data_IF_507069443218
#
_entry.id   IF_507069443218
#
_cell.length_a   1.000
_cell.length_b   1.000
_cell.length_c   1.000
_cell.angle_alpha   90.00
_cell.angle_beta   90.00
_cell.angle_gamma   90.00
#
_symmetry.space_group_name_H-M   'P 1'
#
loop_
_entity.id
_entity.type
_entity.pdbx_description
1 polymer ?
#
# COMPACT_ATOMS: atom_id res chain seq x y z
N UNK A 1 67.20 -40.74 16.14
CA UNK A 1 66.30 -42.16 16.36
C UNK A 1 65.40 -42.08 17.35
N UNK A 2 64.00 -42.72 16.60
CA UNK A 2 62.91 -42.88 17.22
C UNK A 2 62.17 -41.70 18.16
N UNK A 3 61.51 -41.11 18.40
CA UNK A 3 59.80 -41.19 16.85
C UNK A 3 58.80 -40.97 18.06
N UNK A 4 57.88 -39.90 17.73
CA UNK A 4 56.53 -39.57 17.78
C UNK A 4 55.84 -38.95 16.58
N UNK A 5 54.86 -39.86 16.19
CA UNK A 5 53.45 -39.71 15.29
C UNK A 5 52.72 -38.64 15.66
N UNK A 6 52.57 -37.48 14.96
CA UNK A 6 51.53 -37.19 14.64
C UNK A 6 50.18 -37.62 14.41
N UNK A 7 49.76 -37.53 15.64
CA UNK A 7 47.92 -38.39 15.63
C UNK A 7 47.12 -37.43 14.94
N UNK A 8 46.87 -37.71 13.62
CA UNK A 8 45.58 -37.11 12.96
C UNK A 8 44.47 -37.55 13.46
N UNK A 9 43.72 -37.32 14.36
CA UNK A 9 42.13 -37.49 15.03
C UNK A 9 41.68 -37.68 14.10
N UNK A 10 41.05 -38.74 13.65
CA UNK A 10 40.34 -38.82 12.59
C UNK A 10 38.77 -38.73 13.00
N UNK A 11 37.84 -37.85 11.73
CA UNK A 11 36.59 -37.70 12.30
C UNK A 11 35.95 -39.01 13.31
N UNK A 12 35.95 -40.14 12.96
CA UNK A 12 35.16 -41.15 13.48
C UNK A 12 35.79 -41.34 14.85
N UNK A 13 37.19 -40.75 15.76
CA UNK A 13 37.45 -41.10 16.74
C UNK A 13 36.97 -39.99 17.45
N UNK A 14 36.48 -38.58 17.07
CA UNK A 14 36.04 -37.31 17.36
C UNK A 14 34.69 -37.78 18.09
N UNK A 15 33.42 -38.63 16.91
CA UNK A 15 32.57 -39.15 16.95
C UNK A 15 32.38 -39.68 18.26
N UNK A 16 33.03 -41.04 17.95
CA UNK A 16 33.17 -42.00 19.48
C UNK A 16 33.38 -40.87 21.25
N UNK A 17 34.33 -40.19 21.12
CA UNK A 17 34.91 -39.74 22.45
C UNK A 17 34.26 -38.39 22.82
N UNK A 18 34.03 -37.62 22.23
CA UNK A 18 33.92 -36.35 22.47
C UNK A 18 31.94 -36.19 22.57
N UNK A 19 31.04 -36.43 23.18
CA UNK A 19 29.79 -35.87 23.65
C UNK A 19 29.93 -34.45 23.31
N UNK A 20 30.49 -33.40 23.02
CA UNK A 20 29.88 -32.23 22.18
C UNK A 20 30.10 -32.48 20.57
N UNK A 21 30.70 -33.17 20.39
CA UNK A 21 30.92 -33.39 18.55
C UNK A 21 30.07 -34.09 18.19
N UNK A 22 29.23 -35.12 18.93
CA UNK A 22 27.93 -35.90 18.79
C UNK A 22 26.83 -34.67 18.78
N UNK A 23 26.83 -34.14 19.53
CA UNK A 23 25.24 -33.04 19.35
C UNK A 23 25.94 -32.15 18.52
N UNK A 24 26.89 -31.58 18.37
CA UNK A 24 27.04 -30.93 17.06
C UNK A 24 26.35 -31.72 15.69
N UNK A 25 26.53 -32.72 15.71
CA UNK A 25 26.38 -33.51 14.39
C UNK A 25 25.07 -34.07 14.34
N UNK A 26 24.28 -34.01 15.18
CA UNK A 26 23.40 -34.02 15.61
C UNK A 26 21.99 -32.65 15.00
N UNK A 27 22.87 -31.76 15.70
CA UNK A 27 22.02 -30.15 15.46
C UNK A 27 22.30 -30.22 13.57
N UNK A 28 23.62 -30.48 13.43
CA UNK A 28 23.78 -30.12 11.77
C UNK A 28 22.65 -31.40 10.64
N UNK A 29 22.87 -32.27 11.39
CA UNK A 29 21.44 -33.72 10.84
C UNK A 29 20.34 -33.02 10.89
N UNK A 30 19.70 -32.48 12.13
CA UNK A 30 18.60 -31.37 12.02
C UNK A 30 18.04 -30.11 11.22
N UNK A 31 19.43 -29.33 10.78
CA UNK A 31 18.98 -28.47 9.91
C UNK A 31 19.56 -28.87 8.71
N UNK A 32 19.82 -30.18 8.28
CA UNK A 32 19.83 -30.41 6.88
C UNK A 32 18.44 -31.26 6.94
N UNK A 33 17.81 -31.81 7.48
CA UNK A 33 16.96 -32.23 7.38
C UNK A 33 15.70 -31.15 7.33
N UNK A 34 15.98 -31.01 8.10
CA UNK A 34 14.69 -29.33 7.90
C UNK A 34 14.71 -28.68 6.67
N UNK A 35 16.10 -28.28 6.13
CA UNK A 35 15.88 -27.91 4.88
C UNK A 35 15.36 -28.62 3.59
N UNK A 36 15.90 -30.08 3.80
CA UNK A 36 14.97 -30.92 2.98
C UNK A 36 13.64 -31.26 3.32
N UNK A 37 12.95 -31.24 4.13
CA UNK A 37 11.80 -31.03 4.37
C UNK A 37 10.84 -29.27 3.93
N UNK A 38 11.70 -28.32 3.91
CA UNK A 38 11.25 -27.12 3.25
C UNK A 38 11.39 -27.12 1.95
N UNK A 39 12.41 -28.05 1.34
CA UNK A 39 12.37 -28.30 0.27
C UNK A 39 11.08 -29.15 -0.79
N UNK A 40 10.85 -30.16 0.08
CA UNK A 40 10.01 -31.13 -0.38
C UNK A 40 8.67 -30.67 -0.17
N UNK A 41 7.98 -29.82 0.53
CA UNK A 41 6.24 -29.02 0.27
C UNK A 41 6.50 -28.15 -0.93
N UNK A 42 6.40 -28.73 -2.25
CA UNK A 42 6.06 -28.29 -3.13
C UNK A 42 4.86 -28.92 -3.09
N UNK A 43 3.54 -28.03 -3.43
CA UNK A 43 2.29 -28.15 -3.47
C UNK A 43 1.95 -29.17 -4.97
N UNK A 44 1.87 -30.64 -5.01
CA UNK A 44 1.50 -31.45 -6.01
C UNK A 44 0.81 -30.87 -7.10
N UNK A 45 0.83 -30.23 -8.25
CA UNK A 45 0.45 -30.50 -9.56
C UNK A 45 -0.24 -31.43 -9.19
N UNK A 46 -1.52 -31.52 -9.54
CA UNK A 46 -2.53 -32.47 -9.79
C UNK A 46 -2.50 -32.77 -11.37
N UNK A 47 -1.70 -33.60 -11.87
CA UNK A 47 -1.73 -34.44 -13.07
C UNK A 47 -3.19 -35.04 -13.79
N UNK A 48 -3.97 -34.75 -13.53
CA UNK A 48 -5.02 -35.17 -14.48
C UNK A 48 -4.50 -35.89 -16.00
N UNK A 49 -4.67 -37.27 -15.52
CA UNK A 49 -4.56 -38.31 -16.60
C UNK A 49 -4.31 -37.60 -18.24
N UNK A 50 -3.91 -38.84 -19.27
CA UNK A 50 -3.78 -38.28 -20.64
C UNK A 50 -4.88 -39.35 -21.00
N UNK A 51 -6.15 -38.69 -21.23
CA UNK A 51 -7.19 -39.86 -22.17
C UNK A 51 -6.85 -39.23 -23.45
N UNK A 52 -7.10 -39.99 -24.62
CA UNK A 52 -6.47 -39.39 -26.20
C UNK A 52 -8.05 -38.61 -26.86
N UNK A 53 -7.00 -37.85 -27.68
CA UNK A 53 -7.79 -36.65 -28.35
C UNK A 53 -8.83 -37.58 -29.14
N UNK A 54 -10.64 -37.44 -28.98
CA UNK A 54 -11.93 -37.52 -29.77
C UNK A 54 -12.47 -35.69 -29.99
N UNK A 55 -11.98 -35.49 -31.58
CA UNK A 55 -12.49 -34.42 -31.77
C UNK A 55 -14.22 -34.11 -31.39
N UNK A 56 -14.56 -33.24 -30.43
CA UNK A 56 -15.97 -33.57 -30.34
C UNK A 56 -16.22 -31.60 -30.54
N UNK A 57 -17.00 -30.85 -31.54
CA UNK A 57 -16.75 -29.83 -31.68
C UNK A 57 -18.14 -29.60 -30.64
N UNK A 58 -18.24 -28.76 -29.74
CA UNK A 58 -19.47 -28.47 -28.33
C UNK A 58 -19.16 -27.11 -29.02
N UNK A 59 -20.65 -26.42 -29.51
CA UNK A 59 -20.68 -24.65 -29.72
C UNK A 59 -21.36 -24.49 -27.93
N UNK A 60 -20.29 -23.22 -27.85
CA UNK A 60 -20.63 -22.88 -26.47
C UNK A 60 -22.02 -22.33 -27.15
N UNK A 61 -23.09 -22.08 -25.90
CA UNK A 61 -24.27 -21.68 -25.90
C UNK A 61 -24.55 -20.96 -24.77
N UNK A 62 -24.68 -19.34 -24.77
CA UNK A 62 -24.92 -18.80 -24.41
C UNK A 62 -26.39 -18.49 -23.12
N UNK A 63 -25.90 -18.11 -21.62
CA UNK A 63 -27.16 -18.29 -20.83
C UNK A 63 -28.19 -17.27 -21.29
N UNK A 64 -29.52 -18.42 -20.66
CA UNK A 64 -30.75 -17.70 -20.45
C UNK A 64 -30.70 -16.32 -20.02
N UNK A 65 -31.59 -15.21 -21.19
CA UNK A 65 -31.67 -13.90 -20.67
C UNK A 65 -32.69 -13.98 -19.11
N UNK A 66 -32.46 -12.94 -18.14
CA UNK A 66 -32.75 -12.72 -17.41
C UNK A 66 -33.96 -11.42 -17.79
N UNK A 67 -35.07 -11.99 -17.53
CA UNK A 67 -36.02 -11.03 -17.71
C UNK A 67 -35.90 -9.43 -17.33
N UNK A 68 -36.50 -8.85 -17.96
CA UNK A 68 -36.30 -7.37 -17.42
C UNK A 68 -37.04 -6.74 -16.64
N UNK A 69 -36.74 -6.04 -15.03
CA UNK A 69 -37.69 -5.56 -14.17
C UNK A 69 -38.48 -4.01 -15.06
N UNK A 70 -39.43 -4.22 -14.85
CA UNK A 70 -40.25 -3.04 -14.87
C UNK A 70 -39.71 -1.98 -14.54
N UNK A 71 -39.33 -0.77 -14.98
CA UNK A 71 -39.35 0.69 -14.59
C UNK A 71 -40.39 1.01 -13.66
N UNK A 72 -39.96 1.39 -12.67
CA UNK A 72 -41.48 2.28 -11.60
C UNK A 72 -41.99 3.19 -12.12
N UNK A 73 -43.30 3.31 -12.32
CA UNK A 73 -44.01 5.18 -13.17
C UNK A 73 -43.57 6.00 -12.14
N UNK A 74 -42.79 7.05 -13.10
CA UNK A 74 -42.78 8.13 -12.42
C UNK A 74 -44.34 9.10 -11.71
N UNK A 75 -44.73 9.26 -10.23
CA UNK A 75 -45.46 9.70 -9.55
C UNK A 75 -45.19 11.28 -10.20
N UNK A 76 -46.03 12.19 -10.00
CA UNK A 76 -46.52 13.30 -11.02
C UNK A 76 -45.90 14.61 -10.16
N UNK A 77 -44.82 15.60 -10.99
CA UNK A 77 -44.37 16.64 -10.22
C UNK A 77 -45.59 17.67 -10.24
N UNK A 78 -45.73 18.37 -9.25
CA UNK A 78 -46.98 19.33 -9.33
C UNK A 78 -46.84 20.80 -10.34
N UNK A 79 -47.73 20.93 -10.71
CA UNK A 79 -47.82 21.92 -11.72
C UNK A 79 -47.74 23.48 -10.83
N UNK A 80 -46.59 24.29 -12.10
CA UNK A 80 -46.98 25.76 -12.14
C UNK A 80 -47.76 26.62 -13.36
N UNK A 81 -48.58 27.08 -13.81
CA UNK A 81 -48.86 27.82 -14.37
C UNK A 81 -48.25 29.12 -15.24
N UNK A 82 -48.52 28.90 -16.59
CA UNK A 82 -48.67 29.87 -18.00
C UNK A 82 -47.47 29.23 -19.04
N UNK A 83 -48.56 29.37 -20.33
CA UNK A 83 -49.61 30.10 -21.34
C UNK A 83 -48.28 30.20 -22.48
N UNK A 84 -48.63 30.66 -23.44
CA UNK A 84 -49.25 29.69 -24.46
C UNK A 84 -48.15 30.18 -26.13
N UNK A 85 -48.80 29.00 -27.13
CA UNK A 85 -48.88 29.39 -28.62
C UNK A 85 -47.67 28.67 -28.95
N UNK A 86 -47.08 27.96 -30.14
CA UNK A 86 -48.39 27.90 -31.00
C UNK A 86 -47.71 26.47 -31.74
N UNK A 87 -48.69 26.02 -32.64
CA UNK A 87 -48.25 24.65 -34.08
C UNK A 87 -48.05 25.30 -34.58
N UNK A 88 -47.47 24.03 -35.38
CA UNK A 88 -47.36 24.13 -36.86
C UNK A 88 -46.37 23.05 -37.38
N UNK A 89 -45.98 21.78 -38.04
CA UNK A 89 -46.65 20.75 -38.42
C UNK A 89 -45.87 19.85 -39.42
N UNK A 90 -46.03 18.75 -39.62
CA UNK A 90 -45.29 17.33 -40.23
C UNK A 90 -46.57 16.73 -40.84
N UNK A 91 -46.23 15.45 -41.57
CA UNK A 91 -45.37 15.31 -42.68
C UNK A 91 -45.81 14.99 -44.13
N UNK A 92 -45.43 13.73 -45.04
CA UNK A 92 -44.42 12.46 -44.78
C UNK A 92 -43.53 12.08 -46.05
N UNK A 93 -43.38 11.46 -46.82
CA UNK A 93 -41.99 10.39 -46.71
C UNK A 93 -41.37 10.08 -47.93
N UNK A 94 -40.10 9.41 -47.87
CA UNK A 94 -39.92 7.93 -48.60
C UNK A 94 -38.59 7.84 -47.78
N UNK A 95 -37.72 6.66 -47.44
CA UNK A 95 -38.19 5.24 -47.58
C UNK A 95 -37.28 4.49 -48.13
N UNK A 96 -36.45 3.46 -47.27
CA UNK A 96 -36.07 2.20 -47.67
C UNK A 96 -34.74 2.16 -46.48
N UNK A 97 -35.29 0.07 -45.91
CA UNK A 97 -35.16 -0.15 -45.10
C UNK A 97 -33.40 -0.54 -45.77
N UNK A 98 -32.42 -1.13 -44.63
CA UNK A 98 -31.41 -2.00 -44.98
C UNK A 98 -31.04 -2.35 -43.79
N UNK A 99 -30.73 -3.44 -43.14
CA UNK A 99 -30.61 -4.22 -42.22
C UNK A 99 -29.24 -4.23 -42.12
N UNK A 100 -28.12 -3.56 -41.49
CA UNK A 100 -26.65 -3.74 -41.43
C UNK A 100 -25.95 -4.00 -39.83
N UNK A 101 -26.03 -5.23 -39.75
CA UNK A 101 -25.44 -5.50 -38.51
C UNK A 101 -23.59 -4.72 -38.60
N UNK A 102 -23.01 -4.12 -37.52
CA UNK A 102 -22.30 -3.61 -38.12
C UNK A 102 -21.59 -3.74 -36.53
N UNK A 103 -20.70 -5.10 -36.40
CA UNK A 103 -20.17 -5.86 -35.44
C UNK A 103 -19.16 -4.79 -34.81
N UNK A 104 -18.92 -5.10 -32.87
CA UNK A 104 -18.03 -4.08 -32.29
C UNK A 104 -16.43 -4.12 -32.58
N UNK A 105 -15.92 -2.96 -33.26
CA UNK A 105 -14.69 -2.51 -33.19
C UNK A 105 -14.35 -1.68 -32.64
N UNK A 106 -14.38 -1.85 -30.95
CA UNK A 106 -13.66 -0.80 -30.10
C UNK A 106 -12.14 -1.36 -30.24
N UNK A 107 -11.30 -1.05 -31.84
CA UNK A 107 -9.97 -0.79 -31.36
C UNK A 107 -9.63 0.56 -30.93
N UNK A 108 -8.88 0.40 -29.59
CA UNK A 108 -8.50 1.99 -29.30
C UNK A 108 -7.90 2.34 -30.37
N UNK A 109 -8.20 3.73 -31.06
CA UNK A 109 -7.47 4.47 -31.97
C UNK A 109 -6.03 5.19 -31.15
N UNK A 110 -4.75 5.22 -31.34
CA UNK A 110 -4.12 5.86 -30.71
C UNK A 110 -4.49 7.33 -30.48
N UNK A 111 -3.98 7.79 -29.64
CA UNK A 111 -4.26 9.13 -29.04
C UNK A 111 -4.08 10.08 -30.01
N UNK A 112 -4.75 11.37 -30.50
CA UNK A 112 -4.46 12.29 -31.12
C UNK A 112 -3.72 13.11 -30.49
N UNK A 113 -2.10 13.30 -30.63
CA UNK A 113 -1.42 14.60 -30.18
C UNK A 113 -2.17 15.57 -29.48
N UNK A 114 -2.65 15.99 -28.45
CA UNK A 114 -2.98 16.96 -27.84
C UNK A 114 -2.59 18.21 -28.26
N UNK A 115 -3.39 19.42 -28.92
CA UNK A 115 -2.75 20.45 -29.18
C UNK A 115 -2.25 21.71 -27.90
N UNK A 116 -1.59 22.85 -28.27
CA UNK A 116 -1.15 23.75 -26.86
C UNK A 116 -2.22 24.53 -26.29
N UNK A 117 -3.59 25.07 -26.77
CA UNK A 117 -4.29 25.21 -26.29
C UNK A 117 -5.20 24.16 -25.21
N UNK A 118 -5.34 22.85 -25.71
CA UNK A 118 -5.88 21.72 -24.91
C UNK A 118 -5.20 21.35 -23.42
N UNK A 119 -3.81 21.54 -24.06
CA UNK A 119 -2.89 21.44 -22.55
C UNK A 119 -3.09 22.43 -21.63
N UNK A 120 -3.36 23.53 -21.90
CA UNK A 120 -3.40 24.51 -20.80
C UNK A 120 -1.47 24.57 -20.55
N UNK A 121 -1.80 24.71 -19.09
CA UNK A 121 -0.44 24.96 -18.08
C UNK A 121 0.38 23.94 -18.69
N UNK A 122 0.07 22.41 -19.26
CA UNK A 122 0.71 21.63 -19.80
C UNK A 122 1.82 22.08 -20.68
N UNK A 123 1.55 22.55 -21.24
CA UNK A 123 2.00 23.50 -22.64
C UNK A 123 2.98 23.94 -22.30
N UNK A 124 3.57 23.99 -21.23
CA UNK A 124 4.78 25.01 -20.93
C UNK A 124 5.93 23.81 -20.32
N UNK A 125 5.45 22.58 -20.45
CA UNK A 125 6.47 21.61 -20.43
C UNK A 125 6.98 21.32 -21.45
N UNK A 126 8.19 20.51 -21.40
CA UNK A 126 8.84 20.32 -22.28
C UNK A 126 7.65 18.83 -22.92
N UNK A 127 7.95 18.84 -24.28
CA UNK A 127 7.43 17.55 -25.04
C UNK A 127 8.32 16.29 -24.32
N UNK A 128 7.52 14.79 -24.53
CA UNK A 128 8.27 13.78 -24.07
C UNK A 128 8.11 13.09 -25.36
N UNK A 129 10.09 13.30 -25.32
CA UNK A 129 10.07 11.89 -26.68
C UNK A 129 11.68 10.66 -26.51
N UNK A 130 11.35 10.24 -27.44
CA UNK A 130 12.00 8.74 -27.17
C UNK A 130 11.45 8.23 -25.67
N UNK A 131 9.96 7.86 -25.56
CA UNK A 131 9.26 7.26 -24.53
C UNK A 131 9.38 5.74 -24.70
N UNK A 132 9.80 5.36 -23.18
CA UNK A 132 9.46 3.91 -22.92
C UNK A 132 8.30 3.47 -23.41
N UNK A 133 7.38 3.92 -23.64
CA UNK A 133 5.86 3.36 -24.14
C UNK A 133 5.86 3.06 -25.78
N UNK A 134 7.02 4.23 -26.70
CA UNK A 134 6.64 3.67 -28.11
C UNK A 134 7.80 2.40 -28.23
N UNK A 135 8.84 2.30 -27.47
CA UNK A 135 9.51 1.04 -27.76
C UNK A 135 8.24 -0.81 -26.87
N UNK A 136 7.91 -0.41 -25.16
CA UNK A 136 7.16 -1.57 -24.74
C UNK A 136 5.75 -1.41 -24.66
N UNK A 137 5.15 -0.84 -25.58
CA UNK A 137 3.66 -0.20 -25.04
C UNK A 137 3.19 0.16 -27.06
N UNK A 138 3.66 0.15 -27.86
CA UNK A 138 3.92 0.10 -29.38
C UNK A 138 2.60 0.12 -30.38
N UNK A 139 1.48 -0.66 -29.34
CA UNK A 139 -0.24 -0.78 -30.03
C UNK A 139 -0.32 0.96 -28.97
N UNK A 140 0.16 1.36 -28.33
CA UNK A 140 -0.28 2.41 -28.00
C UNK A 140 -1.61 2.14 -27.05
N UNK A 141 -1.99 0.98 -26.25
CA UNK A 141 -2.65 0.57 -25.45
C UNK A 141 -3.00 1.07 -23.95
N UNK A 142 -3.63 2.46 -24.03
CA UNK A 142 -3.71 2.80 -22.44
C UNK A 142 -4.87 1.76 -21.84
N UNK A 143 -5.00 1.40 -20.26
CA UNK A 143 -5.98 0.80 -19.87
C UNK A 143 -6.94 2.17 -19.32
N UNK A 144 -8.31 1.63 -19.55
CA UNK A 144 -9.63 1.97 -19.14
C UNK A 144 -9.67 2.61 -17.82
N UNK A 145 -9.08 1.72 -16.76
CA UNK A 145 -8.93 2.00 -15.81
C UNK A 145 -7.05 1.75 -14.75
N UNK A 146 -6.97 2.32 -13.76
CA UNK A 146 -5.49 1.26 -13.72
C UNK A 146 -4.38 2.39 -14.15
N UNK A 147 -3.46 1.38 -13.99
CA UNK A 147 -2.00 1.62 -15.26
C UNK A 147 -1.37 0.06 -15.11
N UNK A 148 -1.12 0.15 -16.50
CA UNK A 148 -0.46 -1.20 -16.71
C UNK A 148 0.85 -0.80 -16.44
N UNK A 149 1.78 -1.92 -15.98
CA UNK A 149 3.35 -1.91 -15.82
C UNK A 149 3.89 -2.55 -16.87
N UNK A 150 5.27 -2.23 -17.11
CA UNK A 150 6.39 -3.59 -17.98
C UNK A 150 7.49 -2.86 -17.01
N UNK A 151 7.95 -4.23 -16.77
CA UNK A 151 8.95 -4.68 -16.03
C UNK A 151 10.42 -4.92 -17.29
N UNK A 152 11.61 -4.32 -16.93
CA UNK A 152 12.61 -4.62 -17.52
C UNK A 152 13.90 -4.95 -16.58
N UNK A 153 14.55 -5.62 -17.17
CA UNK A 153 15.89 -5.88 -17.09
C UNK A 153 16.75 -4.67 -17.51
N UNK A 154 17.15 -3.35 -17.34
CA UNK A 154 18.14 -2.57 -17.76
C UNK A 154 19.57 -2.68 -18.74
N UNK A 155 19.85 -4.07 -18.48
CA UNK A 155 20.69 -4.52 -19.35
C UNK A 155 20.15 -5.03 -20.17
N UNK A 156 18.67 -5.77 -20.46
CA UNK A 156 17.83 -6.26 -21.59
C UNK A 156 16.89 -5.20 -21.89
N UNK A 157 17.08 -3.88 -22.25
CA UNK A 157 15.96 -2.76 -22.14
C UNK A 157 14.90 -2.68 -23.31
N UNK A 158 15.14 -3.53 -24.06
CA UNK A 158 14.26 -4.21 -25.04
C UNK A 158 13.26 -4.77 -25.20
N UNK A 159 13.36 -5.64 -23.46
CA UNK A 159 12.71 -6.93 -23.60
C UNK A 159 11.84 -6.78 -22.22
N UNK A 160 11.04 -7.11 -21.78
CA UNK A 160 9.25 -7.37 -20.69
C UNK A 160 10.04 -8.60 -20.46
N UNK A 161 10.66 -7.85 -19.04
CA UNK A 161 10.17 -9.12 -18.05
C UNK A 161 8.84 -9.94 -17.99
N UNK A 162 8.76 -8.92 -17.24
CA UNK A 162 7.03 -9.35 -17.18
C UNK A 162 5.94 -7.80 -17.12
N UNK A 163 4.80 -8.55 -16.94
CA UNK A 163 3.51 -7.15 -17.21
C UNK A 163 2.68 -7.41 -16.02
N UNK A 164 2.30 -6.32 -15.44
CA UNK A 164 1.47 -6.38 -14.45
C UNK A 164 0.59 -5.34 -14.32
N UNK A 165 -0.89 -5.10 -13.87
CA UNK A 165 -1.62 -4.51 -14.13
C UNK A 165 -2.02 -4.16 -12.12
N UNK A 166 -1.98 -2.74 -12.03
CA UNK A 166 -2.36 -2.37 -10.67
C UNK A 166 -2.95 -0.80 -10.82
N UNK A 167 -3.74 -0.01 -9.58
CA UNK A 167 -4.73 0.88 -9.81
C UNK A 167 -3.54 2.14 -9.60
N UNK A 168 -2.62 2.12 -9.33
CA UNK A 168 -1.60 3.05 -9.29
C UNK A 168 -0.37 2.74 -9.53
N UNK A 169 0.78 3.62 -10.20
CA UNK A 169 1.97 3.59 -10.12
C UNK A 169 2.92 2.90 -9.00
N UNK A 170 2.98 2.14 -8.28
CA UNK A 170 3.84 1.21 -7.52
C UNK A 170 4.19 0.45 -7.68
N UNK A 171 5.18 0.22 -7.03
CA UNK A 171 6.28 -1.22 -6.40
C UNK A 171 6.47 -0.92 -5.19
N UNK A 172 7.38 -2.22 -4.92
CA UNK A 172 8.26 -2.55 -3.47
C UNK A 172 9.17 -3.72 -3.91
N UNK A 173 10.34 -3.83 -2.84
CA UNK A 173 10.40 -5.36 -3.22
C UNK A 173 11.93 -5.06 -2.69
N UNK A 174 12.84 -6.27 -2.15
CA UNK A 174 14.08 -6.35 -1.76
C UNK A 174 15.27 -6.72 -2.42
N UNK A 175 16.25 -6.71 -2.63
CA UNK A 175 17.31 -6.97 -3.07
C UNK A 175 17.08 -7.68 -4.74
N UNK A 176 16.33 -8.65 -4.97
CA UNK A 176 15.88 -9.75 -5.80
C UNK A 176 13.89 -9.77 -6.09
N UNK A 177 13.23 -8.74 -6.00
CA UNK A 177 12.11 -8.19 -5.77
C UNK A 177 11.49 -9.03 -7.54
N UNK A 178 10.77 -10.06 -7.94
CA UNK A 178 9.90 -10.14 -9.26
C UNK A 178 11.21 -10.20 -10.16
N UNK A 179 11.71 -11.44 -9.62
CA UNK A 179 13.09 -12.41 -10.48
C UNK A 179 13.85 -11.43 -11.08
N UNK A 180 14.09 -10.02 -10.43
CA UNK A 180 15.09 -9.10 -11.52
C UNK A 180 16.02 -8.41 -9.91
N UNK A 181 17.60 -8.75 -10.11
CA UNK A 181 17.99 -7.84 -9.60
C UNK A 181 17.54 -6.25 -9.46
N UNK A 182 17.77 -5.86 -7.94
CA UNK A 182 16.82 -4.37 -7.96
C UNK A 182 17.27 -3.28 -8.52
N UNK A 183 18.50 -3.74 -8.23
CA UNK A 183 20.07 -2.16 -8.99
C UNK A 183 19.93 -2.48 -10.52
N UNK A 184 19.23 -3.47 -11.42
CA UNK A 184 18.67 -3.76 -12.31
C UNK A 184 17.36 -2.96 -13.00
N UNK A 185 16.49 -2.87 -11.85
CA UNK A 185 15.05 -2.93 -12.15
C UNK A 185 14.95 -1.68 -13.29
N UNK A 186 14.15 -1.75 -14.29
CA UNK A 186 13.21 -0.73 -14.73
C UNK A 186 11.88 -1.20 -14.65
N UNK A 187 11.18 0.14 -15.16
CA UNK A 187 9.33 -0.04 -14.84
C UNK A 187 8.87 1.07 -15.50
N UNK A 188 8.18 0.68 -16.72
CA UNK A 188 7.39 1.60 -17.09
C UNK A 188 5.83 1.59 -17.02
N UNK A 189 5.12 2.76 -16.55
CA UNK A 189 3.88 2.53 -16.08
C UNK A 189 3.29 3.28 -17.06
N UNK A 190 2.02 2.74 -17.56
CA UNK A 190 0.74 4.09 -18.36
C UNK A 190 -0.48 3.54 -17.81
N UNK A 191 -1.38 4.95 -18.05
CA UNK A 191 -2.61 4.62 -17.55
C UNK A 191 -3.71 5.84 -17.91
N UNK A 192 -4.99 6.12 -17.52
CA UNK A 192 -5.50 6.84 -17.41
C UNK A 192 -5.79 7.75 -16.15
N UNK A 193 -5.45 8.86 -15.42
CA UNK A 193 -6.26 10.06 -14.87
C UNK A 193 -6.90 10.56 -15.16
N UNK A 194 -7.94 10.07 -14.48
CA UNK A 194 -9.61 10.89 -14.21
C UNK A 194 -8.76 11.91 -13.00
N UNK A 195 -9.36 13.80 -14.02
CA UNK A 195 -9.46 14.77 -13.29
C UNK A 195 -10.71 15.48 -12.85
N UNK A 196 -11.42 15.07 -11.74
CA UNK A 196 -12.79 15.51 -11.34
C UNK A 196 -13.43 16.43 -12.13
N UNK A 197 -12.35 17.87 -11.44
CA UNK A 197 -12.66 19.22 -11.61
C UNK A 197 -11.14 19.88 -11.94
N UNK A 198 -11.39 21.35 -12.78
CA UNK A 198 -10.23 21.79 -13.17
C UNK A 198 -9.43 22.46 -12.23
N UNK A 199 -8.48 22.25 -11.21
CA UNK A 199 -7.85 22.39 -10.31
C UNK A 199 -6.19 22.39 -10.29
N UNK A 200 -5.56 23.06 -9.63
CA UNK A 200 -4.43 22.68 -9.30
C UNK A 200 -3.78 21.81 -8.44
N UNK A 201 -3.29 20.78 -8.78
CA UNK A 201 -2.93 19.46 -8.13
C UNK A 201 -1.53 19.26 -7.93
N UNK A 202 -1.29 18.47 -7.24
CA UNK A 202 0.18 18.16 -7.24
C UNK A 202 0.53 16.66 -6.77
N UNK A 203 1.63 15.54 -7.72
CA UNK A 203 2.04 14.27 -7.40
C UNK A 203 2.42 14.41 -5.75
N UNK A 204 1.86 13.40 -5.31
CA UNK A 204 2.77 12.93 -3.96
C UNK A 204 3.98 11.61 -4.52
N UNK A 205 4.94 11.67 -4.06
CA UNK A 205 5.91 10.48 -5.04
C UNK A 205 6.59 10.56 -4.10
N UNK A 206 7.00 9.29 -3.80
CA UNK A 206 7.92 8.33 -2.92
C UNK A 206 8.71 7.55 -3.89
N UNK A 207 9.90 7.27 -3.42
CA UNK A 207 10.68 6.45 -4.01
C UNK A 207 12.47 5.99 -3.52
N UNK A 208 12.67 5.23 -4.22
CA UNK A 208 14.26 4.89 -2.99
C UNK A 208 15.29 5.92 -3.74
N UNK A 209 16.23 6.37 -2.88
CA UNK A 209 16.77 7.75 -2.58
C UNK A 209 17.56 7.34 -4.32
N UNK A 210 18.30 6.40 -4.63
CA UNK A 210 18.64 6.57 -5.81
C UNK A 210 18.20 6.37 -6.95
N UNK A 211 16.86 5.87 -7.00
CA UNK A 211 15.82 5.96 -8.15
C UNK A 211 15.96 7.41 -8.72
N UNK A 212 15.61 7.05 -10.11
CA UNK A 212 15.55 8.18 -11.23
C UNK A 212 14.26 7.56 -12.17
N UNK A 213 13.46 9.04 -12.15
CA UNK A 213 12.13 8.90 -13.00
C UNK A 213 12.22 9.88 -13.55
N UNK A 214 11.53 9.22 -15.14
CA UNK A 214 10.49 10.80 -15.65
C UNK A 214 9.07 10.20 -15.71
N UNK A 215 8.33 11.36 -15.32
CA UNK A 215 6.93 11.67 -15.39
C UNK A 215 6.31 12.34 -16.68
N UNK A 216 5.51 12.22 -17.15
CA UNK A 216 4.99 12.55 -18.30
C UNK A 216 3.34 12.16 -17.80
N UNK A 217 3.03 14.02 -18.26
CA UNK A 217 1.19 14.15 -18.33
C UNK A 217 0.98 14.65 -19.77
N UNK A 218 -0.09 13.76 -20.68
CA UNK A 218 -0.51 13.99 -22.20
C UNK A 218 0.96 14.33 -22.72
N UNK A 219 1.97 13.65 -22.73
CA UNK A 219 3.41 13.82 -23.39
C UNK A 219 3.76 14.98 -23.40
N UNK A 220 3.74 15.36 -21.66
CA UNK A 220 4.34 17.00 -21.16
C UNK A 220 5.37 16.22 -20.06
N UNK A 221 6.91 16.61 -19.78
CA UNK A 221 7.57 15.68 -19.00
C UNK A 221 7.14 17.40 -17.45
N UNK A 222 6.79 16.45 -16.68
CA UNK A 222 6.67 17.66 -15.52
C UNK A 222 7.40 16.54 -14.35
N UNK A 223 8.48 15.89 -14.67
CA UNK A 223 9.66 15.23 -13.22
C UNK A 223 10.17 14.78 -14.38
N UNK A 224 11.74 14.61 -13.95
CA UNK A 224 12.72 14.09 -14.49
C UNK A 224 13.90 14.22 -13.85
N UNK A 225 14.48 13.06 -13.71
CA UNK A 225 15.57 12.62 -12.70
C UNK A 225 15.65 12.10 -10.73
N UNK A 226 16.75 12.67 -9.70
CA UNK A 226 16.15 12.27 -8.51
C UNK A 226 15.31 13.36 -7.83
N UNK A 227 15.23 12.46 -6.72
CA UNK A 227 14.35 13.32 -5.76
C UNK A 227 13.14 12.86 -5.63
N UNK A 228 12.36 13.33 -4.65
CA UNK A 228 10.63 13.20 -4.74
C UNK A 228 10.07 14.81 -4.49
N UNK A 229 10.43 15.99 -4.75
CA UNK A 229 9.81 16.59 -4.77
C UNK A 229 9.25 17.24 -6.75
N UNK A 230 8.21 17.35 -6.22
CA UNK A 230 7.01 17.13 -7.45
C UNK A 230 6.59 18.94 -7.81
N UNK A 231 6.39 19.46 -8.93
CA UNK A 231 5.71 20.77 -9.25
C UNK A 231 4.11 21.02 -8.98
N UNK A 232 3.06 22.03 -8.70
CA UNK A 232 2.30 22.02 -8.93
C UNK A 232 2.08 22.41 -10.14
N UNK A 233 0.46 21.83 -10.38
CA UNK A 233 0.22 22.21 -11.89
C UNK A 233 -1.27 22.29 -11.82
N UNK A 234 -1.92 22.89 -12.49
CA UNK A 234 -3.22 22.82 -12.96
C UNK A 234 -3.08 21.66 -14.31
N UNK A 235 -4.38 21.36 -14.03
CA UNK A 235 -5.06 20.44 -14.35
C UNK A 235 -6.55 20.50 -14.80
N UNK A 236 -7.30 20.07 -16.43
CA UNK A 236 -8.26 20.72 -16.65
C UNK A 236 -8.90 19.31 -16.04
N UNK A 237 -10.49 19.58 -15.78
CA UNK A 237 -11.23 18.46 -16.02
C UNK A 237 -11.22 17.25 -17.46
N UNK A 238 -11.40 16.45 -16.95
CA UNK A 238 -10.94 15.27 -17.81
C UNK A 238 -10.62 14.26 -17.70
N UNK A 239 -9.67 13.32 -18.76
CA UNK A 239 -9.07 12.22 -18.86
C UNK A 239 -7.68 12.60 -19.41
N UNK A 240 -6.76 12.45 -18.39
CA UNK A 240 -5.39 12.83 -19.09
C UNK A 240 -5.08 11.23 -18.56
N UNK A 241 -3.52 11.36 -20.03
CA UNK A 241 -2.53 10.06 -20.27
C UNK A 241 -1.19 10.39 -19.10
N UNK A 242 -1.07 9.38 -18.47
CA UNK A 242 0.10 9.26 -17.38
C UNK A 242 1.13 8.29 -17.97
N UNK A 243 2.34 8.33 -18.26
CA UNK A 243 3.48 8.17 -17.98
C UNK A 243 4.54 8.17 -17.00
N UNK A 244 5.07 6.73 -16.52
CA UNK A 244 5.99 7.32 -15.44
C UNK A 244 7.14 5.74 -15.97
N UNK A 245 7.98 6.47 -16.72
CA UNK A 245 9.43 5.82 -16.55
C UNK A 245 10.34 5.55 -15.61
N UNK A 246 10.86 4.64 -14.30
CA UNK A 246 11.44 4.31 -13.20
C UNK A 246 12.69 3.23 -13.60
N UNK A 247 13.78 3.82 -13.16
CA UNK A 247 15.40 3.46 -12.85
C UNK A 247 15.56 2.73 -11.64
N UNK A 248 15.47 1.53 -10.66
CA UNK A 248 16.22 1.66 -9.46
C UNK A 248 17.57 1.55 -9.90
N UNK A 249 18.63 1.97 -9.05
CA UNK A 249 20.15 1.92 -9.26
C UNK A 249 20.39 1.86 -7.61
N UNK A 250 19.71 0.88 -6.84
CA UNK A 250 19.98 0.52 -5.26
C UNK A 250 19.90 -1.16 -5.11
N UNK A 251 20.98 -1.72 -4.86
CA UNK A 251 21.16 -3.25 -4.39
C UNK A 251 20.71 -3.62 -3.81
N UNK A 252 19.72 -3.06 -2.39
CA UNK A 252 19.67 -3.98 -1.19
C UNK A 252 17.72 -3.70 -1.49
N UNK A 253 17.11 -2.72 -2.52
CA UNK A 253 15.82 -2.79 -2.70
C UNK A 253 15.45 -1.72 -3.35
N UNK A 254 14.16 -1.92 -3.42
CA UNK A 254 13.68 -0.71 -4.53
C UNK A 254 11.79 -0.46 -3.65
N UNK A 255 11.79 0.54 -3.87
CA UNK A 255 10.15 1.25 -3.46
C UNK A 255 10.25 2.80 -4.39
N UNK A 256 8.87 2.39 -5.23
CA UNK A 256 8.38 3.60 -5.75
C UNK A 256 6.39 3.72 -5.60
N UNK A 257 5.81 5.12 -5.27
CA UNK A 257 4.84 5.13 -5.57
C UNK A 257 4.75 6.91 -5.96
N UNK A 258 3.45 6.64 -6.84
CA UNK A 258 3.07 7.98 -7.44
C UNK A 258 1.36 8.15 -7.02
N UNK A 259 0.60 9.18 -6.26
CA UNK A 259 -0.78 9.38 -6.37
C UNK A 259 -1.09 10.59 -6.50
N UNK A 260 -2.08 11.04 -7.37
CA UNK A 260 -2.15 12.33 -8.21
C UNK A 260 -3.19 12.90 -6.57
N UNK A 261 -2.65 13.57 -6.04
CA UNK A 261 -3.22 14.88 -4.63
C UNK A 261 -3.84 16.46 -4.97
N UNK A 262 -5.07 16.80 -4.80
CA UNK A 262 -5.20 17.96 -4.09
C UNK A 262 -4.15 18.69 -3.33
N UNK A 263 -3.49 19.66 -3.63
CA UNK A 263 -2.90 20.85 -3.02
C UNK A 263 -3.81 21.21 -1.83
N UNK A 264 -3.34 20.47 -0.33
CA UNK A 264 -4.15 20.46 0.64
C UNK A 264 -3.13 20.83 1.84
N UNK A 265 -3.49 21.68 3.09
CA UNK A 265 -2.74 22.03 4.18
C UNK A 265 -2.56 20.79 4.64
N UNK A 266 -1.09 20.92 5.31
CA UNK A 266 -0.90 19.96 6.34
C UNK A 266 -0.54 20.73 7.73
N UNK A 267 -1.62 19.84 8.65
CA UNK A 267 -1.93 20.12 9.95
C UNK A 267 -1.26 19.34 10.89
N UNK A 268 -0.96 20.35 11.71
CA UNK A 268 0.04 20.33 12.73
C UNK A 268 -0.84 19.42 14.15
N UNK A 269 -0.33 18.98 15.52
CA UNK A 269 -0.81 18.45 16.62
C UNK A 269 -1.91 19.88 16.77
N UNK A 270 -1.17 21.03 16.81
CA UNK A 270 -2.06 22.06 17.77
C UNK A 270 -3.58 22.73 16.81
N UNK A 271 -2.94 22.47 15.34
CA UNK A 271 -4.24 22.97 14.10
C UNK A 271 -5.21 22.02 13.73
N UNK A 272 -4.77 20.76 13.74
CA UNK A 272 -6.01 19.66 13.21
C UNK A 272 -7.51 19.58 14.34
N UNK A 273 -7.65 19.66 15.39
CA UNK A 273 -8.57 20.02 16.36
C UNK A 273 -9.66 21.54 15.63
N UNK A 274 -8.54 22.39 15.21
CA UNK A 274 -9.40 23.27 14.71
C UNK A 274 -10.00 23.11 13.42
N UNK A 275 -8.67 22.70 12.64
CA UNK A 275 -9.25 22.10 11.04
C UNK A 275 -10.84 21.19 11.06
N UNK A 276 -10.70 20.32 12.03
CA UNK A 276 -12.13 19.15 12.07
C UNK A 276 -13.36 19.85 12.80
N UNK A 277 -12.85 20.51 13.69
CA UNK A 277 -14.01 21.99 14.29
C UNK A 277 -14.56 22.73 13.05
N UNK A 278 -13.99 23.05 11.95
CA UNK A 278 -14.79 24.09 10.83
C UNK A 278 -15.42 22.92 10.26
N UNK A 279 -15.70 21.79 10.12
CA UNK A 279 -16.07 21.10 9.65
C UNK A 279 -17.57 20.81 9.88
N UNK A 280 -17.79 21.44 10.91
CA UNK A 280 -19.19 21.35 11.84
C UNK A 280 -19.74 19.66 11.90
N UNK A 281 -18.77 19.03 12.32
CA UNK A 281 -19.25 17.56 12.62
C UNK A 281 -19.89 17.17 13.59
N UNK A 282 -21.10 16.16 13.58
CA UNK A 282 -22.41 16.17 14.66
C UNK A 282 -21.38 16.18 15.85
N UNK A 283 -22.07 16.41 17.18
CA UNK A 283 -21.91 16.07 18.45
C UNK A 283 -21.59 15.06 18.97
N UNK A 284 -22.08 13.78 18.40
CA UNK A 284 -21.86 12.62 18.47
C UNK A 284 -20.29 11.93 17.96
N UNK A 285 -19.49 12.50 16.99
CA UNK A 285 -18.66 11.91 16.71
C UNK A 285 -17.53 11.38 17.34
N UNK A 286 -17.00 9.93 16.90
CA UNK A 286 -16.10 9.30 17.10
C UNK A 286 -15.24 9.51 16.70
N UNK A 287 -13.71 8.99 16.90
CA UNK A 287 -12.49 8.40 15.91
C UNK A 287 -12.27 7.26 16.27
N UNK A 288 -12.18 6.30 15.02
CA UNK A 288 -11.84 5.56 14.61
C UNK A 288 -9.45 5.68 14.23
N UNK A 289 -8.62 5.16 14.94
CA UNK A 289 -8.03 4.85 13.93
C UNK A 289 -7.11 3.61 13.24
N UNK A 290 -6.98 3.54 12.22
CA UNK A 290 -6.98 1.81 11.39
C UNK A 290 -5.80 2.05 10.62
N UNK A 291 -4.84 1.38 10.82
CA UNK A 291 -3.62 1.06 9.72
C UNK A 291 -3.40 -0.93 9.56
N UNK A 292 -2.74 -0.54 8.58
CA UNK A 292 -2.41 -2.32 8.21
C UNK A 292 -0.67 -2.38 8.29
N UNK A 293 -0.48 -3.77 8.76
CA UNK A 293 1.18 -4.52 8.83
C UNK A 293 1.05 -4.41 7.40
N UNK A 294 0.47 -4.43 6.41
CA UNK A 294 0.56 -5.04 4.76
C UNK A 294 0.13 -4.44 3.95
N UNK A 295 0.25 -4.23 2.72
CA UNK A 295 -0.34 -3.63 1.69
C UNK A 295 -0.14 -4.60 0.40
N UNK A 296 -0.94 -4.69 -0.52
CA UNK A 296 -0.52 -6.01 -1.82
C UNK A 296 0.72 -4.93 -2.71
N UNK A 297 0.79 -5.77 -3.53
CA UNK A 297 2.25 -5.30 -4.11
C UNK A 297 2.04 -3.94 -4.92
N UNK A 298 1.02 -3.25 -5.03
CA UNK A 298 0.58 -1.89 -5.59
C UNK A 298 0.20 -1.05 -4.32
N UNK A 299 0.77 -1.57 -3.49
CA UNK A 299 0.07 -0.74 -1.98
C UNK A 299 -1.18 -0.87 -1.80
N UNK A 300 -2.05 -0.94 -2.63
CA UNK A 300 -3.35 -0.86 -1.93
C UNK A 300 -3.37 -1.59 -1.00
N UNK A 301 -4.59 -1.39 0.42
CA UNK A 301 -5.47 -2.03 1.03
C UNK A 301 -6.59 -1.57 1.49
N UNK A 302 -7.33 -2.52 2.10
CA UNK A 302 -8.83 -2.67 2.23
C UNK A 302 -9.13 -2.60 3.73
N UNK A 303 -10.33 -1.43 4.33
CA UNK A 303 -10.84 -1.20 5.35
C UNK A 303 -12.13 -1.50 5.51
N UNK A 304 -12.82 -2.59 6.15
CA UNK A 304 -14.05 -3.05 6.02
C UNK A 304 -14.73 -2.12 7.31
N UNK A 305 -15.38 -0.93 7.24
CA UNK A 305 -16.16 -0.46 8.65
C UNK A 305 -17.10 -0.90 9.12
N UNK A 306 -17.71 -2.01 10.37
CA UNK A 306 -18.07 -2.17 10.87
C UNK A 306 -19.63 -1.41 10.87
N UNK A 307 -20.72 -2.37 10.87
CA UNK A 307 -22.14 -1.46 10.62
C UNK A 307 -22.15 -0.75 12.48
N UNK A 308 -21.40 0.51 12.12
CA UNK A 308 -21.88 1.51 13.54
C UNK A 308 -22.45 2.39 12.25
N UNK A 309 -23.47 3.06 13.34
CA UNK A 309 -24.41 4.36 13.12
C UNK A 309 -23.99 5.66 13.35
N UNK A 310 -22.86 5.69 14.35
CA UNK A 310 -22.50 6.71 14.69
C UNK A 310 -21.80 7.42 13.67
N UNK A 311 -21.41 8.91 13.31
CA UNK A 311 -20.89 9.74 12.66
C UNK A 311 -19.20 9.38 13.06
N UNK A 312 -17.97 9.33 12.20
CA UNK A 312 -16.92 8.98 12.74
C UNK A 312 -16.00 9.85 12.15
N UNK A 313 -14.82 10.33 12.17
CA UNK A 313 -13.81 10.32 11.69
C UNK A 313 -12.44 9.20 11.46
N UNK A 314 -11.66 9.22 10.12
CA UNK A 314 -10.75 7.80 10.36
C UNK A 314 -9.81 8.53 10.38
N UNK A 315 -8.62 8.05 11.02
CA UNK A 315 -7.50 8.43 11.28
C UNK A 315 -6.33 7.18 10.69
N UNK A 316 -5.70 7.63 9.31
CA UNK A 316 -4.60 6.83 9.02
C UNK A 316 -3.48 7.04 9.12
N UNK A 317 -2.43 6.62 9.97
CA UNK A 317 -1.14 7.10 10.62
C UNK A 317 0.08 6.51 10.14
N UNK A 318 -0.01 5.88 8.85
CA UNK A 318 0.99 5.11 8.75
C UNK A 318 0.73 5.61 6.47
N UNK A 319 1.88 6.05 6.17
CA UNK A 319 2.61 6.50 5.20
C UNK A 319 2.39 5.56 3.52
N UNK A 320 2.75 6.25 2.62
CA UNK A 320 2.84 5.45 1.39
C UNK A 320 1.91 4.02 0.49
N UNK A 321 -0.02 4.52 1.04
CA UNK A 321 -0.51 3.68 1.01
C UNK A 321 -1.89 3.99 0.13
N UNK A 322 -1.97 3.55 -0.75
CA UNK A 322 -3.75 3.33 -1.65
C UNK A 322 -4.61 2.84 -0.28
N UNK A 323 -5.72 3.60 0.23
CA UNK A 323 -6.59 3.10 1.38
C UNK A 323 -7.97 3.11 0.10
N UNK A 324 -8.31 1.73 0.16
CA UNK A 324 -10.22 1.16 -0.10
C UNK A 324 -11.00 1.26 0.51
N UNK A 325 -11.50 2.15 1.14
CA UNK A 325 -12.89 1.88 2.48
C UNK A 325 -13.77 1.75 2.28
N UNK A 326 -14.39 0.49 2.51
CA UNK A 326 -15.70 -0.03 2.25
C UNK A 326 -16.43 0.39 3.90
N UNK A 327 -17.20 1.38 3.48
CA UNK A 327 -18.18 2.20 4.47
C UNK A 327 -19.68 2.16 4.57
N UNK A 328 -20.08 0.91 3.28
CA UNK A 328 -21.58 0.86 3.50
C UNK A 328 -22.68 2.32 3.65
N UNK A 329 -23.32 2.41 4.18
CA UNK A 329 -24.24 3.42 4.20
C UNK A 329 -23.80 4.71 4.82
N UNK A 330 -22.65 4.44 6.00
CA UNK A 330 -22.04 5.40 7.09
C UNK A 330 -20.59 5.66 6.54
N UNK A 331 -20.26 6.68 5.31
CA UNK A 331 -19.26 7.13 4.77
C UNK A 331 -18.36 7.73 6.03
N UNK A 332 -17.25 7.92 6.40
CA UNK A 332 -16.49 8.71 6.84
C UNK A 332 -16.83 10.03 7.20
N UNK A 333 -17.00 10.97 8.32
CA UNK A 333 -17.36 12.59 7.92
C UNK A 333 -15.92 13.32 7.81
N UNK A 334 -15.00 12.68 8.19
CA UNK A 334 -13.74 13.07 7.78
C UNK A 334 -12.26 12.15 7.93
N UNK A 335 -11.57 12.48 6.74
CA UNK A 335 -10.14 11.41 6.83
C UNK A 335 -8.97 12.15 7.47
N UNK A 336 -8.88 11.70 8.37
CA UNK A 336 -7.06 12.72 8.95
C UNK A 336 -6.03 11.40 8.71
N UNK A 337 -5.03 11.71 7.49
CA UNK A 337 -3.98 11.00 7.04
C UNK A 337 -2.65 11.46 7.18
N UNK A 338 -1.59 10.55 7.62
CA UNK A 338 -0.36 10.78 7.40
C UNK A 338 -0.21 11.56 6.24
N UNK A 339 0.60 12.69 5.91
CA UNK A 339 1.29 13.98 5.16
C UNK A 339 1.98 12.91 3.38
N UNK A 340 2.58 11.54 4.05
CA UNK A 340 2.98 11.16 2.89
C UNK A 340 2.13 10.66 1.72
N UNK A 341 3.08 10.36 0.51
CA UNK A 341 2.02 9.64 -0.35
C UNK A 341 1.11 8.84 -0.29
N UNK A 342 0.23 8.91 -0.72
CA UNK A 342 -0.90 7.79 -0.61
C UNK A 342 -2.27 8.39 -1.35
N UNK A 343 -3.35 7.38 -1.76
CA UNK A 343 -4.91 7.84 -2.29
C UNK A 343 -5.97 7.37 -1.30
N UNK A 344 -7.07 7.94 -1.00
CA UNK A 344 -8.12 6.96 -0.15
C UNK A 344 -9.10 7.37 -1.22
N UNK A 345 -9.81 6.17 -1.74
CA UNK A 345 -11.32 5.70 -1.92
C UNK A 345 -12.26 5.30 -1.20
N UNK A 346 -13.62 5.93 -0.48
CA UNK A 346 -14.19 5.85 0.04
C UNK A 346 -15.77 5.30 -0.88
N UNK A 347 -15.91 4.37 -0.60
CA UNK A 347 -17.08 3.40 -1.23
C UNK A 347 -18.42 4.30 -0.44
N UNK A 348 -18.81 4.80 -1.59
CA UNK A 348 -20.31 5.85 -1.02
C UNK A 348 -20.02 7.18 -0.81
N UNK A 349 -19.29 7.55 -0.85
CA UNK A 349 -18.73 8.92 -0.23
C UNK A 349 -17.24 9.52 -0.65
N UNK A 350 -17.25 11.01 -0.72
CA UNK A 350 -16.21 11.67 -1.01
C UNK A 350 -15.53 12.52 0.32
N UNK A 351 -15.38 11.90 1.43
CA UNK A 351 -14.93 12.77 2.25
C UNK A 351 -13.96 13.64 2.39
N UNK A 352 -13.94 15.04 3.19
CA UNK A 352 -12.77 15.49 3.22
C UNK A 352 -11.70 14.99 3.47
N UNK A 353 -10.19 15.17 3.31
CA UNK A 353 -9.00 14.16 3.61
C UNK A 353 -8.06 15.67 4.12
N UNK A 354 -7.52 15.65 5.19
CA UNK A 354 -6.88 16.25 6.08
C UNK A 354 -5.94 15.50 5.44
N UNK A 355 -4.69 16.03 5.15
CA UNK A 355 -3.32 15.80 6.07
C UNK A 355 -2.47 16.18 7.20
N UNK A 356 -2.17 15.21 7.53
CA UNK A 356 -1.56 15.55 9.04
C UNK A 356 0.00 15.48 9.14
N UNK A 357 0.26 15.93 10.36
CA UNK A 357 2.34 15.81 9.79
C UNK A 357 2.92 14.55 10.59
N UNK A 358 2.00 14.41 11.63
CA UNK A 358 2.46 12.92 12.53
C UNK A 358 2.39 11.67 11.79
N UNK A 359 3.12 11.22 11.64
CA UNK A 359 3.60 9.56 11.91
C UNK A 359 3.15 9.15 13.26
N UNK A 360 2.32 8.15 13.64
CA UNK A 360 1.99 7.39 14.98
C UNK A 360 2.37 5.87 14.55
N UNK A 361 3.63 5.20 15.18
CA UNK A 361 3.58 4.13 15.39
C UNK A 361 2.47 3.33 16.02
N UNK A 362 1.68 2.16 15.40
CA UNK A 362 0.94 1.33 16.10
C UNK A 362 1.56 0.24 17.02
N UNK A 363 2.96 0.00 16.79
CA UNK A 363 3.10 -1.74 16.68
C UNK A 363 3.31 -2.14 18.44
N UNK A 364 3.80 -0.86 19.28
CA UNK A 364 3.82 -1.42 20.57
C UNK A 364 2.47 -1.58 21.05
N UNK A 365 1.75 -0.66 21.22
CA UNK A 365 -0.12 -1.01 21.26
C UNK A 365 -0.59 -2.24 20.74
N UNK A 366 -0.12 -2.59 19.66
CA UNK A 366 -0.15 -3.72 19.25
C UNK A 366 0.53 -5.24 19.82
N UNK A 367 1.80 -5.18 20.24
CA UNK A 367 1.90 -6.29 20.33
C UNK A 367 2.49 -6.17 22.04
N UNK A 368 1.47 -4.94 22.77
CA UNK A 368 1.18 -4.63 23.98
C UNK A 368 2.64 -4.51 24.59
N UNK A 369 3.62 -3.92 23.93
CA UNK A 369 4.69 -4.37 24.04
C UNK A 369 4.95 -2.67 25.37
N UNK A 370 5.90 -2.74 26.33
CA UNK A 370 6.04 -1.63 26.93
C UNK A 370 7.13 -0.72 26.16
N UNK A 371 7.08 0.80 25.92
CA UNK A 371 8.09 1.52 26.06
C UNK A 371 9.01 1.60 26.35
N UNK A 372 10.10 0.75 26.81
CA UNK A 372 11.39 0.47 27.77
C UNK A 372 12.36 0.02 27.24
N UNK A 373 13.65 0.40 27.34
CA UNK A 373 14.82 -0.48 27.51
C UNK A 373 15.43 -0.43 28.71
N UNK A 374 16.27 -1.50 28.80
CA UNK A 374 17.53 -1.46 29.91
C UNK A 374 18.51 -0.45 29.49
N UNK A 375 18.75 0.26 30.48
CA UNK A 375 19.96 1.31 30.58
C UNK A 375 21.22 0.68 30.76
N UNK A 376 22.39 0.06 29.64
CA UNK A 376 23.20 -0.62 29.96
C UNK A 376 24.48 0.02 31.21
N UNK A 377 24.36 0.42 31.45
CA UNK A 377 25.17 1.13 32.55
C UNK A 377 24.73 1.06 34.20
N UNK A 378 23.46 2.05 34.55
CA UNK A 378 22.70 2.04 35.40
C UNK A 378 21.48 0.56 35.99
N UNK A 379 21.51 -0.26 34.68
CA UNK A 379 20.82 -1.44 34.77
C UNK A 379 19.56 -1.37 35.19
N UNK A 380 19.08 -0.38 34.92
CA UNK A 380 17.26 0.45 35.58
C UNK A 380 16.81 0.20 34.19
N UNK A 381 15.76 0.13 34.37
CA UNK A 381 15.00 -0.20 33.39
C UNK A 381 14.10 1.62 32.66
N UNK A 382 14.16 1.85 31.99
CA UNK A 382 13.80 3.18 31.48
C UNK A 382 12.36 3.31 30.41
N UNK A 383 11.50 3.79 30.89
CA UNK A 383 10.17 3.84 29.97
C UNK A 383 10.03 5.17 29.51
N UNK A 384 10.06 5.45 28.08
CA UNK A 384 9.52 6.34 27.63
C UNK A 384 7.72 6.54 28.02
N UNK A 385 7.40 7.58 27.55
CA UNK A 385 6.26 8.73 27.92
C UNK A 385 5.34 8.68 26.90
N UNK A 386 5.95 8.33 25.43
CA UNK A 386 4.92 8.95 24.35
C UNK A 386 3.53 8.47 24.23
N UNK A 387 3.05 7.52 25.20
CA UNK A 387 1.42 6.64 25.21
C UNK A 387 1.40 5.85 24.33
N UNK A 388 2.18 5.22 23.24
CA UNK A 388 2.01 4.53 22.30
C UNK A 388 2.04 3.00 22.38
N UNK A 389 1.82 2.82 23.77
CA UNK A 389 2.10 1.25 24.21
C UNK A 389 0.58 1.12 25.31
N UNK A 390 0.21 2.08 26.16
CA UNK A 390 -0.34 2.26 26.56
C UNK A 390 -2.03 2.62 25.96
N UNK A 391 -3.41 2.24 25.82
CA UNK A 391 -4.37 2.37 25.28
C UNK A 391 -4.72 3.95 25.65
N UNK A 392 -5.23 4.15 27.00
CA UNK A 392 -6.14 4.98 27.93
C UNK A 392 -5.02 6.37 27.16
N UNK A 393 -3.92 6.28 27.72
CA UNK A 393 -2.77 7.29 27.00
C UNK A 393 -3.34 7.83 25.49
N UNK A 394 -2.65 6.87 24.78
CA UNK A 394 -3.81 6.91 23.18
C UNK A 394 -4.60 7.76 23.34
N UNK A 395 -6.18 6.94 23.83
CA UNK A 395 -7.13 7.63 23.44
C UNK A 395 -7.34 9.10 24.19
N UNK A 396 -6.53 9.43 24.85
CA UNK A 396 -6.66 11.29 25.72
C UNK A 396 -5.66 11.38 24.13
N UNK A 397 -4.37 11.51 23.97
CA UNK A 397 -3.88 11.75 22.78
C UNK A 397 -4.43 11.88 21.63
N UNK A 398 -5.23 11.13 21.24
CA UNK A 398 -6.11 11.29 20.28
C UNK A 398 -7.18 11.88 20.09
N UNK A 399 -7.67 12.33 21.56
CA UNK A 399 -9.10 13.05 21.94
C UNK A 399 -8.47 14.80 21.70
N UNK A 400 -7.13 14.99 22.61
CA UNK A 400 -6.54 16.29 22.07
C UNK A 400 -6.10 16.32 20.86
N UNK A 401 -5.73 15.68 20.18
CA UNK A 401 -5.55 16.16 18.22
C UNK A 401 -6.52 16.04 17.90
N UNK A 402 -7.29 15.79 17.83
CA UNK A 402 -8.77 15.69 17.26
C UNK A 402 -10.12 16.62 17.66
N UNK A 403 -10.38 16.51 19.20
CA UNK A 403 -11.49 16.89 19.69
C UNK A 403 -12.07 15.94 19.91
N UNK A 404 -12.08 14.74 19.08
CA UNK A 404 -13.07 13.77 19.41
C UNK A 404 -12.55 12.40 20.44
N UNK A 405 -13.62 11.52 20.95
CA UNK A 405 -13.35 10.59 21.90
C UNK A 405 -12.97 9.02 20.68
N UNK A 406 -11.79 8.65 20.90
CA UNK A 406 -11.31 7.32 20.55
C UNK A 406 -12.41 6.43 20.82
N UNK A 407 -13.57 5.51 19.81
CA UNK A 407 -13.91 4.43 19.63
C UNK A 407 -13.59 3.54 19.63
N UNK A 408 -12.21 3.27 18.58
CA UNK A 408 -11.25 1.59 18.02
C UNK A 408 -10.54 2.17 17.67
N UNK A 409 -10.11 1.07 17.60
CA UNK A 409 -8.61 0.69 17.13
C UNK A 409 -8.03 -0.70 15.91
N UNK A 410 -7.58 -0.39 14.94
CA UNK A 410 -7.35 -1.51 14.05
C UNK A 410 -5.91 -1.71 13.75
N UNK A 411 -5.52 -2.61 13.64
CA UNK A 411 -3.79 -2.96 13.06
C UNK A 411 -3.42 -3.45 12.24
N UNK A 412 -4.49 -4.07 11.42
CA UNK A 412 -4.37 -4.90 10.16
C UNK A 412 -3.29 -6.04 10.55
N UNK A 413 -3.74 -6.85 11.80
CA UNK A 413 -2.58 -7.81 12.02
C UNK A 413 -2.40 -9.21 10.41
N UNK A 414 -1.43 -9.18 9.60
CA UNK A 414 -0.61 -10.10 8.77
C UNK A 414 -1.80 -9.44 7.30
N UNK A 415 -2.51 -9.59 7.49
CA UNK A 415 -3.87 -8.94 5.98
C UNK A 415 -3.57 -7.50 5.45
N UNK A 416 -4.31 -7.69 3.90
CA UNK A 416 -4.09 -6.26 3.42
C UNK A 416 -5.39 -5.95 3.59
N UNK A 417 -6.57 -7.05 4.10
CA UNK A 417 -8.15 -6.33 4.65
C UNK A 417 -8.08 -6.02 5.98
N UNK A 418 -8.78 -5.17 6.33
CA UNK A 418 -8.95 -5.30 7.52
C UNK A 418 -10.50 -4.58 8.69
N UNK A 419 -10.65 -5.07 9.21
CA UNK A 419 -12.02 -4.77 9.91
C UNK A 419 -11.55 -3.77 11.13
N UNK A 420 -12.99 -2.66 10.71
CA UNK A 420 -12.68 -1.58 11.75
C UNK A 420 -13.82 -1.22 12.43
N UNK A 421 -13.49 -1.20 13.65
CA UNK A 421 -12.58 -1.54 14.72
C UNK A 421 -11.87 -3.09 14.79
N UNK A 422 -11.41 -3.74 15.29
CA UNK A 422 -10.73 -4.55 16.12
C UNK A 422 -10.56 -4.85 17.43
N UNK A 423 -9.99 -3.70 18.02
CA UNK A 423 -10.45 -3.21 19.46
C UNK A 423 -11.57 -2.48 19.86
N UNK A 424 -12.56 -2.10 20.30
CA UNK A 424 -13.33 -1.63 20.93
C UNK A 424 -12.84 -0.41 22.20
N UNK A 425 -12.65 0.51 22.11
CA UNK A 425 -12.03 1.72 22.84
C UNK A 425 -12.91 1.95 24.02
N UNK A 426 -12.65 0.69 25.27
CA UNK A 426 -13.80 1.21 26.26
C UNK A 426 -13.46 1.06 27.66
N UNK A 427 -13.65 1.34 29.24
CA UNK A 427 -13.22 1.82 30.47
C UNK A 427 -12.62 0.11 30.77
N UNK A 428 -13.07 -1.16 30.11
CA UNK A 428 -12.76 -2.43 30.21
C UNK A 428 -11.60 -2.67 29.76
N UNK A 429 -11.58 -2.25 28.36
CA UNK A 429 -10.20 -2.28 27.35
C UNK A 429 -9.48 -2.04 27.91
N UNK A 430 -9.31 -0.59 28.31
CA UNK A 430 -8.09 0.09 28.81
C UNK A 430 -7.53 -0.17 30.21
N UNK A 431 -8.48 -1.40 31.04
CA UNK A 431 -7.96 -1.56 32.06
C UNK A 431 -6.82 -2.68 31.76
N UNK A 432 -7.97 -3.44 30.93
CA UNK A 432 -7.09 -4.71 30.83
C UNK A 432 -5.81 -4.67 29.79
N UNK A 433 -5.72 -3.62 29.00
CA UNK A 433 -4.50 -3.46 28.28
C UNK A 433 -3.46 -2.69 29.33
N UNK A 434 -3.35 -2.11 30.24
CA UNK A 434 -2.98 -1.45 31.47
C UNK A 434 -2.22 -2.51 32.36
N UNK A 435 -3.29 -3.31 32.91
CA UNK A 435 -2.58 -4.79 33.42
C UNK A 435 -1.65 -5.56 33.23
N UNK A 436 -1.96 -5.90 31.67
CA UNK A 436 -0.96 -6.29 30.69
C UNK A 436 0.29 -5.65 30.47
N UNK A 437 0.32 -4.38 30.47
CA UNK A 437 1.47 -3.46 30.37
C UNK A 437 2.44 -3.61 31.33
N UNK A 438 1.74 -3.27 32.59
CA UNK A 438 2.42 -3.62 33.79
C UNK A 438 2.96 -5.02 33.97
N UNK A 439 2.23 -5.89 33.67
CA UNK A 439 2.92 -7.28 34.04
C UNK A 439 4.14 -7.50 33.02
N UNK A 440 4.11 -7.23 31.94
CA UNK A 440 5.12 -7.32 31.18
C UNK A 440 6.36 -6.19 31.25
N UNK A 441 6.37 -5.05 31.75
CA UNK A 441 6.81 -4.16 32.21
C UNK A 441 7.32 -4.61 33.81
N UNK A 442 6.82 -5.12 34.18
CA UNK A 442 7.75 -5.62 35.51
C UNK A 442 8.71 -6.99 35.52
N UNK A 443 8.36 -7.69 34.62
CA UNK A 443 8.93 -9.18 33.59
C UNK A 443 10.06 -8.44 33.45
N UNK A 444 10.00 -7.15 32.35
CA UNK A 444 11.44 -6.69 31.67
C UNK A 444 11.99 -5.83 32.57
N UNK A 445 11.79 -5.57 33.81
CA UNK A 445 12.24 -4.84 34.88
C UNK A 445 13.15 -6.00 35.27
N UNK A 446 12.45 -7.00 35.62
CA UNK A 446 13.53 -8.80 36.12
C UNK A 446 14.66 -8.51 35.30
N UNK A 447 14.15 -8.59 34.52
CA UNK A 447 14.99 -9.08 33.09
C UNK A 447 16.94 -8.14 33.43
N UNK A 448 16.51 -7.24 33.37
CA UNK A 448 17.13 -5.84 33.28
C UNK A 448 17.92 -6.14 34.51
N UNK A 449 17.57 -6.29 35.48
CA UNK A 449 18.67 -6.46 36.59
C UNK A 449 19.24 -7.80 36.42
N UNK A 450 19.24 -8.80 35.80
CA UNK A 450 19.35 -10.31 35.63
C UNK A 450 20.84 -9.90 34.33
N UNK A 451 21.05 -8.75 33.59
CA UNK A 451 21.68 -8.60 32.35
C UNK A 451 23.35 -8.79 33.57
N UNK A 452 24.01 -8.92 34.10
CA UNK A 452 25.72 -9.02 33.90
C UNK A 452 26.09 -8.56 32.97
N UNK A 453 26.98 -7.28 33.62
CA UNK A 453 27.89 -6.62 32.41
C UNK A 453 28.73 -7.92 32.05
N UNK A 454 28.22 -8.30 29.95
CA UNK A 454 29.40 -8.30 29.46
C UNK A 454 30.74 -7.09 30.49
N UNK A 455 31.43 -7.11 31.18
CA UNK A 455 32.86 -6.45 31.42
C UNK A 455 33.38 -6.30 30.12
N UNK A 456 33.23 -4.94 29.86
CA UNK A 456 34.44 -4.66 29.00
C UNK A 456 36.00 -5.30 29.24
N UNK A 457 36.10 -5.90 28.45
CA UNK A 457 37.45 -6.68 28.49
C UNK A 457 38.50 -5.99 28.18
N UNK A 458 38.91 -5.95 29.49
CA UNK A 458 40.04 -5.19 29.59
C UNK A 458 41.00 -6.21 29.32
N UNK A 459 41.85 -5.29 28.91
CA UNK A 459 43.43 -6.26 28.29
C UNK A 459 44.23 -6.60 29.43
N UNK A 460 44.21 -6.49 29.99
CA UNK A 460 44.89 -7.04 31.32
C UNK A 460 43.85 -8.49 32.38
N UNK A 461 42.80 -8.46 31.71
CA UNK A 461 41.99 -9.48 32.63
C UNK A 461 42.12 -10.73 31.64
N UNK A 462 42.61 -10.98 30.67
CA UNK A 462 42.72 -11.82 29.40
C UNK A 462 43.83 -12.25 28.86
N UNK A 463 44.75 -12.09 30.19
CA UNK A 463 46.30 -12.66 29.84
C UNK A 463 46.68 -13.10 31.92
N UNK A 464 45.96 -13.36 32.50
CA UNK A 464 46.38 -14.34 33.90
C UNK A 464 45.55 -15.52 34.37
N UNK A 465 45.45 -16.25 32.81
CA UNK A 465 44.26 -17.55 33.27
C UNK A 465 44.93 -18.42 32.82
N UNK A 466 45.93 -19.07 33.13
CA UNK A 466 46.74 -20.28 32.83
C UNK A 466 47.63 -20.14 33.94
N UNK A 467 47.61 -20.92 35.35
CA UNK A 467 48.50 -21.61 36.25
C UNK A 467 48.19 -21.77 37.27
N UNK A 468 47.43 -22.91 37.21
CA UNK A 468 48.03 -24.04 37.99
C UNK A 468 47.58 -25.89 37.35
#
# INVERSE_FOLDING_TARGET
MSGRARRNGSIPALWRHSRNYRRFGYIILTFAFLLLLLHYDKPATQTAAAGNPQTTTAHYQPPAAVPPVARAAPLPAATHIASAATLTAMPPPTGTATTAAVAGNNAAQPPKALVAPELGELAKYRPLHDSWGERLNPDGTIPADGFDAYYIDTNEPSRVHFRSHSSYPATWGGSSGQGLPSERLGIYWVGQLHVPKTARYQFALHQTERGRVRISIDHRIIKEGEGTAMPEIELRQGVHIVEVEYLNNHADGYTFYLALQKKTPVYSVDNLATALKALHLPANTVAYVATTRRAKSDRSAELFIKDDSRPYILILPTGWRAWNIHAGNNPPRAIVRYQEAGDVWVEGGDPPVLLWQQFISMDKLRDGEPDCYCAAESRTLQCGNNGNDDLGLFAENIRRWTGYPLAGISFGAQDTRTTVPEISVTPATIMTNRRQLKEKTADMRRACSLVRSKGRLDFNTLMKGDKT
#
